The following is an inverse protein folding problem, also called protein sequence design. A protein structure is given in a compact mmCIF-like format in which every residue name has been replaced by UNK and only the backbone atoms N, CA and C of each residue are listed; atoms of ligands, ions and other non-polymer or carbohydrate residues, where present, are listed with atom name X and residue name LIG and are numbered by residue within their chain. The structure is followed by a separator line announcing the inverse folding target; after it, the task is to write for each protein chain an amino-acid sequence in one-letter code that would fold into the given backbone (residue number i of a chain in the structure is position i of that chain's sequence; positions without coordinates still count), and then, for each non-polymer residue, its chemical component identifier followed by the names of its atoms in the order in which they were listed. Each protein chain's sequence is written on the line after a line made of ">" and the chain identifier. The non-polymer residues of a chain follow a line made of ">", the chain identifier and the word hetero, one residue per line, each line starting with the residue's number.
data_IF_227213858044
#
_entry.id   IF_227213858044
#
_cell.length_a   1.000
_cell.length_b   1.000
_cell.length_c   1.000
_cell.angle_alpha   90.00
_cell.angle_beta   90.00
_cell.angle_gamma   90.00
#
_symmetry.space_group_name_H-M   'P 1'
#
loop_
_entity.id
_entity.type
_entity.pdbx_description
1 polymer ?
#
# COMPACT_ATOMS: atom_id res chain seq x y z
N UNK A 1 4.33 9.81 -10.76
CA UNK A 1 3.38 8.97 -10.72
C UNK A 1 3.69 7.74 -10.40
N UNK A 2 3.05 6.54 -9.58
CA UNK A 2 3.70 5.61 -9.25
C UNK A 2 3.52 4.30 -9.80
N UNK A 3 4.05 3.36 -10.14
CA UNK A 3 3.98 2.25 -10.71
C UNK A 3 4.02 0.99 -10.51
N UNK A 4 3.20 0.14 -10.47
CA UNK A 4 3.59 -1.10 -9.98
C UNK A 4 4.82 -2.08 -10.37
N UNK A 5 5.97 -1.52 -9.66
CA UNK A 5 7.37 -2.54 -10.47
C UNK A 5 7.85 -2.73 -8.91
N UNK A 6 7.54 -3.32 -7.80
CA UNK A 6 8.36 -3.96 -6.72
C UNK A 6 8.60 -4.57 -6.93
N UNK A 7 7.95 -6.09 -7.61
CA UNK A 7 8.57 -7.20 -8.37
C UNK A 7 9.21 -7.24 -9.91
N UNK A 8 9.90 -6.54 -10.25
CA UNK A 8 10.26 -6.33 -11.94
C UNK A 8 11.80 -5.70 -11.49
N UNK A 9 11.67 -4.60 -10.45
CA UNK A 9 13.11 -3.90 -10.11
C UNK A 9 13.52 -4.47 -8.23
N UNK A 10 13.38 -5.71 -8.56
CA UNK A 10 14.73 -6.45 -7.28
C UNK A 10 15.82 -5.90 -7.29
N UNK A 11 16.69 -5.33 -6.22
CA UNK A 11 18.02 -4.66 -5.90
C UNK A 11 18.88 -5.59 -5.95
N UNK A 12 20.13 -5.73 -6.41
CA UNK A 12 21.39 -6.85 -6.31
C UNK A 12 20.89 -7.46 -4.61
N UNK A 13 20.91 -6.64 -3.77
CA UNK A 13 20.94 -7.19 -2.41
C UNK A 13 19.09 -7.41 -2.16
N UNK A 14 18.68 -7.24 -2.70
CA UNK A 14 17.09 -8.10 -2.57
C UNK A 14 17.15 -9.76 -3.25
N UNK A 15 17.85 -9.39 -4.55
CA UNK A 15 18.34 -10.85 -5.62
C UNK A 15 19.06 -12.07 -4.46
N UNK A 16 20.30 -11.38 -3.77
CA UNK A 16 20.85 -11.86 -3.04
C UNK A 16 20.43 -12.50 -1.79
N UNK A 17 19.59 -11.61 -1.08
CA UNK A 17 18.78 -11.96 0.12
C UNK A 17 17.70 -13.44 -0.43
N UNK A 18 17.11 -13.01 -1.56
CA UNK A 18 15.47 -14.21 -1.77
C UNK A 18 16.67 -15.55 -2.03
N UNK A 19 17.74 -15.44 -2.80
CA UNK A 19 18.98 -16.65 -3.11
C UNK A 19 19.02 -17.30 -2.09
N UNK A 20 19.86 -16.67 -1.00
CA UNK A 20 20.53 -16.95 0.59
C UNK A 20 19.57 -17.67 1.17
N UNK A 21 18.19 -17.22 1.51
CA UNK A 21 16.70 -17.51 1.80
C UNK A 21 16.11 -19.03 1.80
N UNK A 22 16.37 -19.10 0.64
CA UNK A 22 15.48 -19.78 -0.32
C UNK A 22 16.22 -21.50 -0.73
N UNK A 23 17.73 -21.02 -1.01
CA UNK A 23 18.64 -21.72 -2.14
C UNK A 23 19.20 -22.93 -1.29
N UNK A 24 19.08 -22.69 0.30
CA UNK A 24 19.99 -23.60 1.36
C UNK A 24 21.02 -24.11 1.03
N UNK A 25 21.89 -24.40 -0.12
CA UNK A 25 22.84 -25.05 -0.87
C UNK A 25 23.09 -24.07 -2.54
N UNK A 26 24.61 -24.20 -2.61
CA UNK A 26 25.06 -24.05 -3.63
C UNK A 26 23.72 -24.06 -4.99
N UNK A 27 23.97 -24.92 -5.51
CA UNK A 27 22.57 -25.54 -6.22
C UNK A 27 20.90 -24.56 -6.30
N UNK A 28 20.72 -24.99 -5.03
CA UNK A 28 19.82 -24.05 -4.78
C UNK A 28 19.45 -22.60 -4.80
N UNK A 29 20.85 -22.14 -4.51
CA UNK A 29 21.00 -20.53 -4.60
C UNK A 29 21.19 -20.44 -6.09
N UNK A 30 21.54 -21.09 -7.04
CA UNK A 30 21.41 -21.21 -8.36
C UNK A 30 19.96 -21.25 -8.97
N UNK A 31 19.71 -22.18 -8.89
CA UNK A 31 18.04 -22.13 -8.86
C UNK A 31 17.11 -21.20 -8.36
N UNK A 32 17.00 -20.60 -7.41
CA UNK A 32 16.52 -19.29 -6.80
C UNK A 32 16.70 -18.10 -8.27
N UNK A 33 18.03 -17.86 -8.36
CA UNK A 33 18.10 -17.11 -9.30
C UNK A 33 18.05 -17.21 -10.76
N UNK A 34 17.71 -18.01 -11.64
CA UNK A 34 17.41 -18.90 -12.76
C UNK A 34 15.64 -18.53 -12.36
N UNK A 35 14.74 -18.93 -11.76
CA UNK A 35 13.52 -18.92 -11.62
C UNK A 35 12.87 -17.22 -11.20
N UNK A 36 13.54 -16.18 -10.63
CA UNK A 36 13.68 -15.00 -10.25
C UNK A 36 13.95 -14.21 -11.91
N UNK A 37 14.46 -15.06 -12.94
CA UNK A 37 14.38 -14.34 -14.59
C UNK A 37 13.66 -14.33 -15.20
N UNK A 38 12.19 -15.18 -14.70
CA UNK A 38 10.98 -15.75 -15.66
C UNK A 38 9.67 -14.80 -14.47
N UNK A 39 8.79 -14.02 -14.70
CA UNK A 39 8.11 -13.87 -13.74
C UNK A 39 6.98 -14.27 -13.38
N UNK A 40 6.66 -15.74 -13.64
CA UNK A 40 5.59 -16.81 -13.05
C UNK A 40 6.25 -17.13 -11.58
N UNK A 41 7.37 -17.66 -12.00
CA UNK A 41 8.34 -18.13 -11.18
C UNK A 41 8.52 -17.32 -10.11
N UNK A 42 8.93 -15.77 -10.55
CA UNK A 42 9.18 -14.63 -9.51
C UNK A 42 8.15 -15.03 -8.82
N UNK A 43 6.78 -14.73 -9.25
CA UNK A 43 5.40 -14.63 -8.62
C UNK A 43 5.36 -15.54 -7.17
N UNK A 44 5.72 -16.80 -7.60
CA UNK A 44 5.87 -17.92 -6.69
C UNK A 44 7.05 -18.13 -5.58
N UNK A 45 8.03 -17.39 -5.80
CA UNK A 45 9.34 -17.25 -5.53
C UNK A 45 8.93 -16.51 -4.31
N UNK A 46 8.19 -15.48 -4.46
CA UNK A 46 7.95 -13.97 -3.67
C UNK A 46 7.00 -14.34 -2.84
N UNK A 47 6.30 -15.12 -2.96
CA UNK A 47 5.27 -16.00 -2.57
C UNK A 47 5.71 -16.88 -1.60
N UNK A 48 6.67 -17.41 -1.16
CA UNK A 48 6.85 -18.30 -0.21
C UNK A 48 7.59 -18.11 1.19
N UNK A 49 6.65 -18.54 1.72
CA UNK A 49 5.84 -18.54 3.41
C UNK A 49 7.61 -18.28 4.16
N UNK A 50 8.38 -19.21 3.35
CA UNK A 50 10.17 -18.59 4.46
C UNK A 50 10.55 -17.44 3.87
N UNK A 51 10.08 -16.83 3.00
CA UNK A 51 10.83 -15.57 3.19
C UNK A 51 10.27 -14.16 3.60
N UNK A 52 8.70 -14.67 3.95
CA UNK A 52 8.25 -14.05 4.55
C UNK A 52 8.19 -14.01 6.28
N UNK A 53 8.88 -15.53 6.47
CA UNK A 53 9.19 -15.40 8.12
C UNK A 53 10.98 -14.79 8.07
N UNK A 54 11.30 -14.60 7.03
CA UNK A 54 12.36 -14.19 7.04
C UNK A 54 12.85 -12.46 7.11
N UNK A 55 11.71 -12.33 6.94
CA UNK A 55 11.50 -10.54 7.13
C UNK A 55 11.05 -10.20 7.89
N UNK A 56 10.05 -10.83 9.17
CA UNK A 56 9.16 -10.86 10.33
C UNK A 56 10.60 -10.87 10.95
N UNK A 57 10.77 -12.02 11.21
CA UNK A 57 12.00 -12.68 12.60
C UNK A 57 12.83 -11.69 12.25
N UNK A 58 12.92 -10.83 13.88
CA UNK A 58 14.21 -10.60 14.70
C UNK A 58 15.42 -10.54 15.02
N UNK A 59 16.27 -9.80 14.59
CA UNK A 59 16.63 -8.80 13.96
C UNK A 59 15.97 -8.74 12.37
N UNK A 60 14.96 -7.71 11.93
CA UNK A 60 15.04 -7.62 10.39
C UNK A 60 15.91 -7.70 9.50
N UNK A 61 16.36 -8.31 8.31
CA UNK A 61 17.35 -8.51 7.56
C UNK A 61 18.14 -7.23 7.12
N UNK A 62 19.21 -7.09 7.37
CA UNK A 62 19.49 -5.89 6.90
C UNK A 62 19.85 -5.76 5.48
N UNK A 63 19.74 -4.84 4.71
CA UNK A 63 19.70 -4.54 3.20
C UNK A 63 19.10 -5.12 1.91
N UNK A 64 17.91 -5.05 2.67
CA UNK A 64 16.70 -5.28 1.70
C UNK A 64 15.73 -4.43 1.67
N UNK A 65 15.33 -3.79 -0.01
CA UNK A 65 14.83 -2.59 -0.37
C UNK A 65 13.29 -2.53 0.26
N UNK A 66 12.97 -1.56 0.31
CA UNK A 66 11.79 -0.96 0.84
C UNK A 66 10.42 -1.73 0.18
N UNK A 67 10.69 -1.86 -1.05
CA UNK A 67 10.19 -2.67 -2.26
C UNK A 67 9.43 -3.38 -1.91
N UNK A 68 10.71 -4.52 -1.72
CA UNK A 68 10.61 -6.04 -1.48
C UNK A 68 9.90 -5.83 0.34
N UNK A 69 10.35 -5.33 0.93
CA UNK A 69 9.82 -5.50 2.35
C UNK A 69 8.10 -5.40 1.87
N UNK A 70 7.99 -4.36 1.75
CA UNK A 70 6.72 -3.99 1.66
C UNK A 70 5.72 -5.15 0.49
N UNK A 71 6.61 -5.32 -0.24
CA UNK A 71 5.68 -6.40 -1.50
C UNK A 71 5.54 -7.59 -0.35
N UNK A 72 6.35 -8.34 -0.05
CA UNK A 72 6.24 -9.50 0.77
C UNK A 72 4.90 -9.46 1.77
N UNK A 73 5.13 -8.24 2.60
CA UNK A 73 3.77 -7.87 3.50
C UNK A 73 2.54 -7.35 3.16
N UNK A 74 2.91 -7.15 2.50
CA UNK A 74 1.41 -6.62 1.58
C UNK A 74 1.13 -7.80 1.09
N UNK A 75 1.68 -8.50 0.20
CA UNK A 75 1.56 -9.37 -0.46
C UNK A 75 0.46 -10.96 0.26
N UNK A 76 0.87 -11.08 1.81
CA UNK A 76 1.01 -11.70 2.61
C UNK A 76 -0.83 -11.47 3.43
N UNK A 77 -0.62 -10.16 3.72
CA UNK A 77 -1.80 -9.48 4.24
C UNK A 77 -3.17 -9.84 3.29
N UNK A 78 -2.78 -9.44 2.34
CA UNK A 78 -3.79 -9.41 1.10
C UNK A 78 -4.21 -10.96 0.73
N UNK A 79 -3.72 -11.87 0.58
CA UNK A 79 -4.09 -13.38 0.84
C UNK A 79 -4.94 -14.09 1.87
N UNK A 80 -3.94 -13.10 3.19
CA UNK A 80 -4.51 -13.69 4.49
C UNK A 80 -6.67 -13.01 4.10
N UNK A 81 -6.90 -12.37 3.49
CA UNK A 81 -7.94 -11.67 3.49
C UNK A 81 -9.05 -11.93 1.56
N UNK A 82 -7.98 -12.97 1.32
CA UNK A 82 -8.64 -13.61 0.30
C UNK A 82 -8.36 -12.89 -1.45
N UNK A 83 -7.31 -11.87 -1.53
CA UNK A 83 -7.44 -10.97 -2.30
C UNK A 83 -5.85 -11.66 -2.93
N UNK A 84 -6.29 -12.61 -4.34
CA UNK A 84 -5.04 -13.02 -5.37
C UNK A 84 -3.83 -12.10 -6.10
N UNK A 85 -4.64 -11.23 -6.26
CA UNK A 85 -4.12 -9.93 -7.69
C UNK A 85 -3.03 -9.49 -7.23
N UNK A 86 -1.49 -10.26 -7.76
CA UNK A 86 -0.04 -9.58 -7.47
C UNK A 86 -0.29 -8.08 -7.87
N UNK A 87 -0.67 -7.95 -8.82
CA UNK A 87 -0.66 -6.45 -9.51
C UNK A 87 -1.20 -5.47 -8.36
N UNK A 88 -1.82 -5.90 -7.71
CA UNK A 88 -2.56 -4.95 -6.17
C UNK A 88 -1.47 -4.73 -5.28
N UNK A 89 -0.64 -5.89 -4.98
CA UNK A 89 0.37 -6.00 -4.13
C UNK A 89 1.51 -5.08 -4.47
N UNK A 90 1.72 -5.81 -6.04
CA UNK A 90 2.96 -4.65 -6.86
C UNK A 90 2.58 -3.13 -5.90
N UNK A 91 1.46 -2.51 -6.66
CA UNK A 91 1.16 -1.61 -7.13
C UNK A 91 0.98 -0.88 -5.09
N UNK A 92 0.88 -1.72 -4.44
CA UNK A 92 0.22 -0.83 -3.20
C UNK A 92 1.96 -1.05 -2.68
N UNK A 93 2.60 -2.28 -2.73
CA UNK A 93 3.99 -1.67 -2.53
C UNK A 93 4.81 -0.78 -3.02
N UNK A 94 4.70 -0.72 -3.79
CA UNK A 94 5.41 0.50 -4.71
C UNK A 94 5.07 1.53 -4.68
N UNK A 95 3.87 1.88 -3.93
CA UNK A 95 3.00 3.12 -3.27
C UNK A 95 3.44 3.65 -1.75
N UNK A 96 3.86 2.68 -1.34
CA UNK A 96 4.30 2.43 0.03
C UNK A 96 5.86 3.11 0.54
N UNK A 97 6.49 2.09 -0.74
CA UNK A 97 8.35 2.20 -0.95
C UNK A 97 8.73 3.95 -1.58
N UNK A 98 7.69 4.58 -2.60
CA UNK A 98 7.63 5.65 -2.74
C UNK A 98 7.54 7.01 -1.44
N UNK A 99 6.31 6.31 -0.84
CA UNK A 99 5.63 7.63 0.22
C UNK A 99 6.69 7.38 0.97
N UNK A 100 7.57 6.53 1.74
CA UNK A 100 8.59 6.46 2.74
C UNK A 100 10.10 7.23 2.72
N UNK A 101 10.36 7.86 0.77
CA UNK A 101 10.77 9.03 0.59
C UNK A 101 10.69 10.14 1.42
N UNK A 102 11.55 11.10 1.90
CA UNK A 102 11.05 12.19 2.48
C UNK A 102 10.12 13.44 1.65
N UNK A 103 8.90 13.70 2.45
CA UNK A 103 8.21 14.87 1.67
C UNK A 103 7.63 13.77 0.93
N UNK A 104 7.68 12.71 0.14
CA UNK A 104 6.84 12.09 -1.07
C UNK A 104 5.54 11.94 -0.87
N UNK A 105 4.82 11.90 0.31
CA UNK A 105 3.47 11.60 0.78
C UNK A 105 2.54 13.09 0.54
N UNK A 106 3.53 14.04 1.20
CA UNK A 106 3.38 15.55 0.57
C UNK A 106 3.05 15.70 -0.82
N UNK A 107 3.84 15.54 -1.97
CA UNK A 107 3.79 15.78 -3.07
C UNK A 107 2.79 15.28 -4.07
N UNK A 108 2.10 15.88 -4.92
CA UNK A 108 1.50 14.99 -5.72
C UNK A 108 2.07 14.44 -7.41
N UNK A 109 3.15 15.50 -7.86
CA UNK A 109 4.34 14.50 -8.56
C UNK A 109 5.37 15.19 -8.34
N UNK A 110 6.55 14.76 -8.38
CA UNK A 110 7.95 15.07 -8.56
C UNK A 110 8.11 16.44 -9.56
N UNK A 111 7.43 17.06 -10.18
CA UNK A 111 7.71 18.56 -11.35
C UNK A 111 6.94 18.89 -9.85
N UNK A 112 5.63 18.85 -8.60
CA UNK A 112 4.97 20.03 -7.97
C UNK A 112 5.97 20.50 -7.09
N UNK A 113 6.05 22.21 -7.15
CA UNK A 113 6.25 22.59 -5.94
C UNK A 113 5.52 22.83 -4.98
N UNK A 114 4.36 22.16 -4.58
CA UNK A 114 3.08 22.25 -3.35
C UNK A 114 3.07 21.11 -2.81
N UNK A 115 3.31 21.33 -1.36
CA UNK A 115 3.29 20.30 -0.46
C UNK A 115 1.70 20.62 0.17
N UNK A 116 1.40 19.07 -0.06
CA UNK A 116 -0.56 19.27 0.34
C UNK A 116 0.08 18.01 2.28
N UNK A 117 -0.51 19.22 3.05
CA UNK A 117 -0.52 18.06 4.24
C UNK A 117 -1.84 17.62 4.45
N UNK A 118 -2.95 18.16 3.87
CA UNK A 118 -4.49 17.79 3.97
C UNK A 118 -5.13 16.98 2.69
N UNK A 119 -5.95 16.81 2.90
CA UNK A 119 -6.77 15.74 1.80
C UNK A 119 -7.75 17.33 1.22
N UNK A 120 -7.76 17.98 1.83
CA UNK A 120 -8.87 19.30 1.62
C UNK A 120 -7.55 20.13 0.65
N UNK A 121 -6.55 20.28 0.86
CA UNK A 121 -5.71 21.07 0.24
C UNK A 121 -5.72 20.05 -1.50
N UNK A 122 -5.71 19.17 -1.56
CA UNK A 122 -5.85 18.02 -2.78
C UNK A 122 -7.29 18.23 -3.46
N UNK A 123 -7.80 18.64 -2.90
CA UNK A 123 -9.36 18.58 -3.58
C UNK A 123 -9.15 19.92 -4.15
N UNK A 124 -8.88 20.71 -3.18
CA UNK A 124 -9.25 22.24 -4.09
C UNK A 124 -7.75 22.04 -4.93
N UNK A 125 -6.25 21.34 -5.03
CA UNK A 125 -6.07 21.87 -6.60
C UNK A 125 -6.76 20.84 -7.58
N UNK A 126 -7.85 19.95 -6.61
CA UNK A 126 -8.21 19.20 -8.09
C UNK A 126 -8.94 20.15 -9.09
N UNK A 127 -9.83 21.23 -8.32
CA UNK A 127 -10.86 22.34 -8.95
C UNK A 127 -9.90 23.16 -9.69
N UNK A 128 -8.61 23.11 -9.10
CA UNK A 128 -7.65 24.10 -10.40
C UNK A 128 -6.70 23.44 -11.14
N UNK A 129 -7.28 22.40 -11.44
CA UNK A 129 -6.57 21.09 -12.57
C UNK A 129 -6.87 21.77 -14.10
N UNK A 130 -5.40 22.02 -14.60
CA UNK A 130 -5.09 22.70 -16.09
C UNK A 130 -5.89 21.79 -17.32
N UNK A 131 -5.67 20.41 -16.54
CA UNK A 131 -5.74 19.74 -17.99
C UNK A 131 -6.41 18.20 -17.24
N UNK A 132 -6.24 17.19 -18.28
CA UNK A 132 -6.98 16.31 -17.77
C UNK A 132 -5.84 15.18 -17.17
N UNK A 133 -4.39 15.34 -17.74
CA UNK A 133 -3.27 14.81 -16.83
C UNK A 133 -2.99 15.12 -15.56
N UNK A 134 -2.81 16.33 -15.80
CA UNK A 134 -2.96 16.76 -14.40
C UNK A 134 -3.97 16.04 -13.52
N UNK A 135 -5.27 16.35 -13.84
CA UNK A 135 -6.77 15.65 -12.99
C UNK A 135 -6.31 14.34 -12.41
N UNK A 136 -5.82 13.55 -13.58
CA UNK A 136 -5.83 11.94 -13.37
C UNK A 136 -4.28 11.86 -12.54
N UNK A 137 -3.27 12.67 -12.15
CA UNK A 137 -2.54 12.86 -10.92
C UNK A 137 -2.75 12.68 -9.82
N UNK A 138 -3.90 13.91 -9.44
CA UNK A 138 -4.25 14.54 -8.40
C UNK A 138 -5.40 13.61 -8.11
N UNK A 139 -5.65 13.04 -8.65
CA UNK A 139 -6.76 12.06 -8.67
C UNK A 139 -6.17 10.52 -7.61
N UNK A 140 -5.41 10.01 -8.44
CA UNK A 140 -4.75 9.03 -8.31
C UNK A 140 -4.02 9.03 -6.82
N UNK A 141 -3.23 10.50 -6.69
CA UNK A 141 -2.47 11.13 -5.27
C UNK A 141 -3.40 10.59 -4.65
N UNK A 142 -4.80 11.36 -4.23
CA UNK A 142 -5.65 11.69 -3.51
C UNK A 142 -6.62 9.94 -2.79
N UNK A 143 -6.54 9.38 -3.99
CA UNK A 143 -6.64 7.70 -4.01
C UNK A 143 -5.38 7.26 -2.82
N UNK A 144 -3.99 7.66 -3.43
CA UNK A 144 -3.02 6.75 -2.70
C UNK A 144 -2.81 7.29 -1.20
N UNK A 145 -2.71 8.62 -0.78
CA UNK A 145 -2.77 8.67 0.18
C UNK A 145 -3.71 8.82 0.90
N UNK A 146 -5.11 8.30 0.43
CA UNK A 146 -6.01 8.28 1.42
C UNK A 146 -5.72 6.59 1.60
N UNK A 147 -5.36 5.80 1.13
CA UNK A 147 -5.11 4.13 1.22
C UNK A 147 -3.61 4.17 2.06
N UNK A 148 -2.97 4.73 2.02
CA UNK A 148 -1.79 5.01 2.70
C UNK A 148 -1.95 5.57 4.59
N UNK A 149 -2.60 6.60 4.03
CA UNK A 149 -3.12 7.10 5.63
C UNK A 149 -4.13 6.03 6.61
N UNK A 150 -4.88 6.12 5.92
CA UNK A 150 -6.06 5.03 6.27
C UNK A 150 -5.52 3.34 6.34
N UNK A 151 -5.30 2.69 5.73
CA UNK A 151 -4.38 1.81 6.07
C UNK A 151 -3.25 1.27 6.58
N UNK A 152 -2.17 2.39 6.82
CA UNK A 152 -1.00 2.08 7.53
C UNK A 152 -1.26 2.79 8.85
N UNK A 153 -2.23 4.17 9.48
CA UNK A 153 -1.86 4.77 10.32
C UNK A 153 -3.14 5.16 10.72
N UNK A 154 -4.29 4.08 10.87
CA UNK A 154 -5.23 3.83 10.95
C UNK A 154 -5.80 4.44 12.99
N UNK A 155 -4.49 4.62 13.64
CA UNK A 155 -4.76 5.01 15.06
C UNK A 155 -4.43 6.25 15.26
N UNK A 156 -4.07 7.28 14.09
CA UNK A 156 -3.19 8.65 14.03
C UNK A 156 -5.22 9.22 13.45
N UNK A 157 -5.48 8.16 12.81
CA UNK A 157 -7.14 8.98 11.90
C UNK A 157 -7.92 8.75 13.58
N UNK A 158 -7.93 7.60 14.04
CA UNK A 158 -8.65 7.17 15.33
C UNK A 158 -8.46 8.07 16.53
N UNK A 159 -7.49 8.89 17.14
CA UNK A 159 -7.00 9.35 18.18
C UNK A 159 -7.36 10.74 18.10
N UNK A 160 -7.37 11.59 16.15
CA UNK A 160 -7.85 12.75 15.87
C UNK A 160 -9.18 12.70 16.16
N UNK A 161 -9.98 12.01 15.61
CA UNK A 161 -11.33 12.04 15.44
C UNK A 161 -12.45 11.89 16.98
N UNK A 162 -11.45 10.94 17.74
CA UNK A 162 -11.79 10.87 19.09
C UNK A 162 -11.84 11.95 20.12
N UNK A 163 -10.47 12.17 19.66
CA UNK A 163 -10.18 13.37 21.05
C UNK A 163 -9.71 14.26 20.27
N UNK A 164 -9.28 14.69 19.36
CA UNK A 164 -9.30 16.01 18.50
C UNK A 164 -10.06 17.07 18.59
N UNK A 165 -10.06 17.82 17.44
CA UNK A 165 -10.67 18.64 17.09
C UNK A 165 -11.80 18.01 16.26
N UNK A 166 -12.95 18.33 15.90
CA UNK A 166 -13.64 17.32 14.83
C UNK A 166 -13.32 17.60 13.71
N UNK A 167 -13.02 16.06 13.48
CA UNK A 167 -11.94 16.18 11.95
C UNK A 167 -12.60 14.57 11.36
N UNK A 168 -11.93 14.45 10.15
CA UNK A 168 -12.71 13.61 9.42
C UNK A 168 -12.16 12.48 10.08
N UNK A 169 -13.40 11.17 10.19
CA UNK A 169 -13.04 9.83 10.32
C UNK A 169 -12.53 9.03 8.98
N UNK A 170 -12.39 7.81 9.53
CA UNK A 170 -12.08 6.70 8.61
C UNK A 170 -12.74 6.86 7.83
N UNK A 171 -14.28 6.84 7.28
CA UNK A 171 -15.15 6.39 6.20
C UNK A 171 -15.07 7.96 5.35
N UNK A 172 -14.75 8.77 5.82
CA UNK A 172 -14.23 10.27 4.90
C UNK A 172 -13.18 9.66 3.94
N UNK A 173 -11.95 9.08 4.42
CA UNK A 173 -10.81 8.60 3.40
C UNK A 173 -11.12 7.50 2.91
N UNK A 174 -12.24 6.78 3.11
CA UNK A 174 -12.67 5.82 2.19
C UNK A 174 -13.27 6.54 1.11
N UNK A 175 -14.36 7.11 1.23
CA UNK A 175 -15.10 7.46 0.26
C UNK A 175 -14.30 8.81 -0.26
N UNK A 176 -12.86 9.46 -0.51
CA UNK A 176 -12.75 10.24 -1.09
C UNK A 176 -11.43 9.40 -1.94
N UNK A 177 -10.80 8.60 -1.22
CA UNK A 177 -9.62 7.48 -1.48
C UNK A 177 -10.33 6.78 -2.75
N UNK A 178 -11.70 6.40 -2.58
CA UNK A 178 -12.25 5.17 -3.55
C UNK A 178 -12.87 5.91 -4.77
N UNK A 179 -13.43 6.99 -4.70
CA UNK A 179 -14.14 8.72 -5.72
C UNK A 179 -12.58 8.61 -6.32
N UNK A 180 -11.69 9.42 -5.55
CA UNK A 180 -10.22 9.13 -6.46
C UNK A 180 -9.69 8.11 -7.29
N UNK A 181 -9.59 7.17 -6.49
CA UNK A 181 -9.02 5.65 -7.71
C UNK A 181 -10.28 5.27 -8.74
N UNK A 182 -11.57 5.57 -8.44
CA UNK A 182 -12.94 5.41 -9.56
C UNK A 182 -12.85 6.33 -10.67
N UNK A 183 -12.37 7.39 -10.41
CA UNK A 183 -11.90 9.04 -11.63
C UNK A 183 -10.66 8.94 -12.29
N UNK A 184 -9.62 8.09 -11.54
CA UNK A 184 -8.42 7.95 -12.22
C UNK A 184 -8.50 6.91 -12.90
N UNK A 185 -9.28 5.97 -12.86
CA UNK A 185 -9.46 4.68 -13.79
C UNK A 185 -10.05 4.75 -14.70
N UNK A 186 -10.37 5.74 -15.46
CA UNK A 186 -11.78 6.26 -16.21
C UNK A 186 -11.17 6.81 -17.24
N UNK A 187 -9.90 7.74 -16.80
CA UNK A 187 -9.11 8.42 -17.88
C UNK A 187 -8.03 7.45 -18.67
N UNK A 188 -7.70 8.43 -20.11
CA UNK A 188 -6.79 8.08 -21.25
C UNK A 188 -5.55 7.82 -20.39
N UNK A 189 -4.87 8.55 -18.91
CA UNK A 189 -3.90 8.38 -18.75
C UNK A 189 -3.34 6.71 -17.96
N UNK A 190 -4.73 6.62 -17.10
CA UNK A 190 -4.66 5.26 -16.75
C UNK A 190 -4.36 4.21 -17.73
N UNK A 191 -5.39 4.32 -18.58
CA UNK A 191 -5.05 3.22 -20.10
C UNK A 191 -3.83 3.32 -20.38
N UNK A 192 -3.03 4.23 -20.93
CA UNK A 192 -1.80 4.79 -20.82
C UNK A 192 -0.94 3.83 -20.20
N UNK A 193 -0.62 4.20 -18.76
CA UNK A 193 0.05 3.70 -17.91
C UNK A 193 -0.12 1.86 -17.46
N UNK A 194 -1.36 1.62 -18.13
CA UNK A 194 -2.04 0.26 -18.22
C UNK A 194 -2.28 -0.04 -16.38
N UNK A 195 -2.95 1.11 -15.76
CA UNK A 195 -3.13 1.09 -14.26
C UNK A 195 -4.95 1.37 -14.10
N UNK A 196 -5.68 0.93 -14.99
CA UNK A 196 -7.11 1.06 -15.61
C UNK A 196 -7.56 0.29 -14.58
N UNK A 197 -7.24 -1.35 -14.44
CA UNK A 197 -7.36 -2.10 -13.74
C UNK A 197 -7.29 -1.78 -12.24
N UNK A 198 -6.39 -1.89 -12.47
CA UNK A 198 -5.50 -1.80 -10.84
C UNK A 198 -6.69 -0.59 -9.59
N UNK A 199 -6.86 0.52 -10.49
CA UNK A 199 -7.37 1.43 -9.64
C UNK A 199 -8.69 1.15 -9.95
N UNK A 200 -9.28 0.71 -10.85
CA UNK A 200 -10.76 -0.32 -10.49
C UNK A 200 -11.10 -1.22 -9.47
N UNK A 201 -9.70 -1.89 -9.45
CA UNK A 201 -9.99 -2.63 -8.19
C UNK A 201 -9.85 -2.04 -6.77
N UNK A 202 -8.94 -1.37 -6.96
CA UNK A 202 -8.47 -0.15 -5.69
C UNK A 202 -9.93 0.89 -5.15
N UNK A 203 -10.54 1.25 -5.98
CA UNK A 203 -11.77 1.82 -6.13
C UNK A 203 -12.48 1.20 -5.06
N UNK A 204 -13.20 -0.24 -5.96
CA UNK A 204 -14.06 -1.30 -5.25
C UNK A 204 -13.93 -2.16 -4.51
N UNK A 205 -12.69 -1.93 -3.75
CA UNK A 205 -12.16 -2.73 -2.95
C UNK A 205 -11.25 -2.08 -1.78
N UNK A 206 -11.68 -0.97 -1.71
CA UNK A 206 -10.74 0.18 -1.00
C UNK A 206 -10.89 -0.36 0.58
N UNK A 207 -12.52 -0.81 0.93
CA UNK A 207 -12.09 -0.99 2.70
C UNK A 207 -11.95 -1.96 3.19
N UNK A 208 -12.14 -3.82 2.02
CA UNK A 208 -11.21 -4.79 2.06
C UNK A 208 -9.58 -4.48 2.54
N UNK A 209 -8.96 -3.95 1.18
CA UNK A 209 -7.88 -3.46 0.87
C UNK A 209 -7.02 -2.19 2.37
N UNK A 210 -7.96 -1.85 2.72
CA UNK A 210 -7.62 -0.80 3.71
C UNK A 210 -7.55 -1.88 5.27
N UNK A 211 -8.16 -2.56 5.48
CA UNK A 211 -8.32 -3.74 6.84
C UNK A 211 -6.88 -4.61 6.13
N UNK A 212 -7.05 -4.95 5.09
CA UNK A 212 -5.48 -6.05 4.67
C UNK A 212 -4.10 -5.05 5.29
N UNK A 213 -4.29 -3.83 4.59
CA UNK A 213 -3.10 -2.73 5.24
C UNK A 213 -2.96 -2.80 6.72
N UNK A 214 -4.44 -2.68 7.44
CA UNK A 214 -4.11 -2.51 8.82
C UNK A 214 -3.85 -3.79 9.58
N UNK A 215 -4.32 -4.70 9.33
CA UNK A 215 -3.63 -5.62 9.64
C UNK A 215 -2.50 -6.18 9.38
N UNK A 216 -1.70 -5.79 8.53
CA UNK A 216 -0.21 -6.17 8.06
C UNK A 216 0.63 -5.02 9.24
N UNK A 217 -0.01 -3.41 9.19
CA UNK A 217 0.74 -2.71 10.03
C UNK A 217 0.47 -2.97 11.51
N UNK A 218 -0.60 -3.59 12.04
CA UNK A 218 -0.88 -3.94 13.10
C UNK A 218 0.05 -5.30 13.72
N UNK A 219 0.27 -5.86 12.79
CA UNK A 219 1.34 -7.62 13.01
C UNK A 219 2.66 -6.91 12.79
N UNK A 220 3.43 -6.76 11.71
CA UNK A 220 4.33 -6.73 11.36
C UNK A 220 5.07 -5.32 10.81
N UNK A 221 4.34 -4.10 11.30
CA UNK A 221 5.03 -2.69 11.11
C UNK A 221 4.95 -2.06 12.92
N UNK A 222 6.23 -2.40 13.29
CA UNK A 222 6.46 -1.54 14.76
C UNK A 222 6.16 -0.27 14.66
N UNK A 223 5.22 0.54 13.89
CA UNK A 223 5.11 1.86 13.56
C UNK A 223 4.60 2.36 15.16
N UNK A 224 5.42 2.31 15.85
CA UNK A 224 5.18 2.89 17.68
C UNK A 224 5.97 4.61 17.20
N UNK A 225 4.58 5.49 16.96
CA UNK A 225 4.53 6.87 17.77
C UNK A 225 3.03 6.89 18.73
N UNK A 226 3.13 6.17 19.38
CA UNK A 226 2.41 6.10 20.75
C UNK A 226 0.84 6.40 20.20
N UNK A 227 0.03 5.75 20.09
CA UNK A 227 -1.03 5.31 20.51
C UNK A 227 -1.43 4.78 21.72
N UNK A 228 -2.21 4.86 22.53
CA UNK A 228 -2.66 3.61 23.90
C UNK A 228 -2.97 2.58 23.12
N UNK A 229 -2.37 1.44 24.07
CA UNK A 229 -3.07 -0.09 23.70
C UNK A 229 -4.81 -0.06 23.34
N UNK A 230 -5.53 0.93 24.66
CA UNK A 230 -6.42 0.77 24.48
C UNK A 230 -7.24 1.90 23.25
N UNK A 231 -7.01 3.09 22.65
CA UNK A 231 -7.38 3.11 21.62
C UNK A 231 -7.46 2.07 20.41
N UNK A 232 -6.04 1.74 20.01
CA UNK A 232 -5.88 0.46 19.05
C UNK A 232 -6.78 -0.30 19.08
N UNK A 233 -7.46 -1.00 20.44
CA UNK A 233 -8.47 -2.05 20.70
C UNK A 233 -9.58 -1.87 20.69
N UNK A 234 -9.77 -0.33 20.90
CA UNK A 234 -11.35 -0.01 20.81
C UNK A 234 -11.62 0.42 19.10
N UNK A 235 -10.71 0.72 18.45
CA UNK A 235 -10.76 1.03 16.92
C UNK A 235 -11.10 -0.45 16.34
N UNK A 236 -10.30 -1.71 16.68
CA UNK A 236 -10.36 -2.86 16.15
C UNK A 236 -11.86 -3.34 16.19
N UNK A 237 -12.51 -3.18 17.91
CA UNK A 237 -14.04 -3.29 18.05
C UNK A 237 -14.79 -2.59 16.94
N UNK A 238 -14.66 -0.93 16.70
CA UNK A 238 -15.35 -0.67 15.57
C UNK A 238 -15.01 -1.24 14.47
N UNK A 239 -13.93 -1.83 13.57
CA UNK A 239 -13.72 -1.74 12.31
C UNK A 239 -14.71 -3.42 12.75
N UNK A 240 -15.03 -4.08 13.21
CA UNK A 240 -15.05 -5.24 13.31
C UNK A 240 -16.74 -5.13 13.39
N UNK A 241 -17.20 -4.45 14.22
CA UNK A 241 -18.91 -3.55 14.23
C UNK A 241 -19.47 -3.71 13.30
N UNK A 242 -18.46 -2.33 12.57
CA UNK A 242 -18.50 -2.10 10.97
C UNK A 242 -18.78 -3.25 9.70
N UNK A 243 -17.71 -3.91 9.93
CA UNK A 243 -17.53 -4.90 8.86
C UNK A 243 -18.89 -5.97 9.10
N UNK A 244 -19.41 -6.24 10.21
CA UNK A 244 -20.34 -7.79 10.30
C UNK A 244 -21.99 -6.55 9.99
N UNK A 245 -22.26 -5.48 10.07
CA UNK A 245 -23.75 -5.10 9.72
C UNK A 245 -23.49 -4.78 8.27
N UNK A 246 -22.15 -4.89 7.39
CA UNK A 246 -22.41 -4.78 6.10
C UNK A 246 -22.77 -5.94 5.64
N UNK A 247 -22.68 -7.24 6.34
CA UNK A 247 -22.77 -8.55 5.94
C UNK A 247 -24.42 -9.23 6.42
N UNK A 248 -24.95 -8.32 6.80
CA UNK A 248 -26.24 -8.76 7.36
C UNK A 248 -27.69 -7.43 6.64
N UNK A 249 -27.01 -6.72 5.42
CA UNK A 249 -27.82 -5.55 4.92
C UNK A 249 -28.27 -6.05 3.93
#
# INVERSE_FOLDING_TARGET
>A
MIKPTARMHLSPDDVQFIATTLGKSRAGYEAVLSLLASESDRDAILDDPELFESITTQPAPANISLSLYFYVLIRHALRHFGMEKVDISDYLASMLAEFSKPGRAEMISESSQKEYRYLVDMLAALLEAANAEQEFEIQSHIGNYSMFLAGVFPDYIYKRATYGRPGPDVSYYEQVGSSGYQHASRSRAAEKFNLSEIFSVLASHFSEIRRALNYMADQYMHLDRQPNSMDKMMRRVQDYIASNRMRFS
#
